data_IF_989315311670
#
_entry.id   IF_989315311670
#
_cell.length_a   1.000
_cell.length_b   1.000
_cell.length_c   1.000
_cell.angle_alpha   90.00
_cell.angle_beta   90.00
_cell.angle_gamma   90.00
#
_symmetry.space_group_name_H-M   'P 1'
#
loop_
_entity.id
_entity.type
_entity.pdbx_description
1 polymer ?
#
# COMPACT_ATOMS: atom_id res chain seq x y z
N UNK A 1 6.32 11.80 2.82
CA UNK A 1 6.62 10.76 3.57
C UNK A 1 7.32 9.58 2.91
N UNK A 2 9.14 9.28 3.16
CA UNK A 2 8.96 8.03 2.90
C UNK A 2 9.53 6.99 4.10
N UNK A 3 8.76 5.54 4.07
CA UNK A 3 9.08 4.61 4.71
C UNK A 3 10.04 3.46 4.24
N UNK A 4 10.43 2.47 5.20
CA UNK A 4 11.16 1.55 4.97
C UNK A 4 11.17 0.47 6.29
N UNK A 5 11.27 -0.95 5.37
CA UNK A 5 11.22 -2.09 6.23
C UNK A 5 10.25 -2.27 7.33
N UNK A 6 9.03 -1.72 6.52
CA UNK A 6 7.52 -1.89 7.62
C UNK A 6 7.20 -3.18 7.01
N UNK A 7 6.01 -4.17 8.07
CA UNK A 7 5.05 -5.27 7.07
C UNK A 7 3.95 -4.67 6.87
N UNK A 8 3.18 -5.42 6.31
CA UNK A 8 1.68 -5.22 6.32
C UNK A 8 1.03 -6.33 7.15
N UNK A 9 0.32 -5.67 8.08
CA UNK A 9 -0.73 -6.49 8.87
C UNK A 9 -1.87 -6.72 7.97
N UNK A 10 -2.22 -5.97 7.58
CA UNK A 10 -3.74 -5.91 6.94
C UNK A 10 -3.95 -5.36 5.16
N UNK A 11 -5.01 -5.58 4.56
CA UNK A 11 -4.88 -4.80 3.25
C UNK A 11 -6.22 -5.36 2.96
N UNK A 12 -6.93 -4.59 2.50
CA UNK A 12 -7.99 -4.22 2.28
C UNK A 12 -8.78 -3.37 0.84
N UNK A 13 -9.82 -3.86 -0.06
CA UNK A 13 -10.17 -3.21 -1.28
C UNK A 13 -11.89 -3.03 -1.17
N UNK A 14 -12.25 -2.19 -2.13
CA UNK A 14 -13.95 -2.51 -2.13
C UNK A 14 -14.05 -2.43 -3.87
N UNK A 15 -15.37 -3.24 -4.05
CA UNK A 15 -15.40 -3.42 -5.64
C UNK A 15 -15.79 -1.96 -5.98
N UNK A 16 -16.16 -0.84 -5.35
CA UNK A 16 -16.61 0.22 -6.01
C UNK A 16 -15.44 0.95 -5.85
N UNK A 17 -14.91 1.37 -7.12
CA UNK A 17 -13.71 3.12 -7.14
C UNK A 17 -12.36 2.56 -6.94
N UNK A 18 -12.03 1.57 -6.86
CA UNK A 18 -10.65 0.94 -7.25
C UNK A 18 -10.08 1.15 -5.54
N UNK A 19 -10.65 1.41 -4.37
CA UNK A 19 -10.29 1.54 -3.36
C UNK A 19 -9.51 0.87 -2.75
N UNK A 20 -7.89 0.94 -2.80
CA UNK A 20 -7.02 -0.37 -2.11
C UNK A 20 -6.52 0.26 -1.16
N UNK A 21 -5.93 -0.31 0.10
CA UNK A 21 -5.68 0.23 1.23
C UNK A 21 -4.79 -1.11 1.70
N UNK A 22 -3.57 -0.36 2.23
CA UNK A 22 -2.62 -1.26 3.56
C UNK A 22 -2.20 -1.08 4.72
N UNK A 23 -2.72 -1.82 5.33
CA UNK A 23 -2.27 -1.28 6.95
C UNK A 23 -0.87 -1.71 7.47
N UNK A 24 -0.21 -0.51 7.14
CA UNK A 24 1.62 -0.59 7.47
C UNK A 24 1.41 -0.52 9.12
N UNK A 25 2.69 -1.61 9.89
CA UNK A 25 2.91 -1.48 11.04
C UNK A 25 3.47 0.23 11.01
N UNK A 26 2.73 0.40 12.36
CA UNK A 26 3.76 1.48 12.88
C UNK A 26 3.03 2.68 12.17
N UNK A 27 2.61 2.63 11.13
CA UNK A 27 1.80 3.79 10.12
C UNK A 27 0.97 4.02 10.36
N UNK A 28 -0.32 2.98 10.18
CA UNK A 28 -1.51 3.11 10.04
C UNK A 28 -1.86 2.77 8.90
N UNK A 29 -3.46 3.03 8.59
CA UNK A 29 -4.17 2.63 6.83
C UNK A 29 -4.18 3.55 6.34
N UNK A 30 -3.53 3.00 5.35
CA UNK A 30 -3.03 4.24 4.09
C UNK A 30 -3.67 3.49 2.53
N UNK A 31 -4.04 4.74 2.05
CA UNK A 31 -4.67 4.13 0.28
C UNK A 31 -3.62 4.52 -0.62
N UNK A 32 -3.64 3.42 -1.33
CA UNK A 32 -3.20 3.98 -2.88
C UNK A 32 -3.89 4.92 -3.56
N UNK A 33 -2.69 5.13 -4.01
CA UNK A 33 -3.32 6.37 -4.99
C UNK A 33 -3.62 6.07 -6.64
N UNK A 34 -4.43 6.16 -6.72
CA UNK A 34 -4.63 5.76 -8.10
C UNK A 34 -4.91 6.62 -9.00
N UNK A 35 -3.14 6.53 -9.48
CA UNK A 35 -2.57 6.83 -10.63
C UNK A 35 -2.71 6.66 -11.83
N UNK A 36 -3.24 5.36 -12.30
CA UNK A 36 -3.82 4.99 -12.68
C UNK A 36 -4.34 3.50 -12.60
N UNK A 37 -5.09 2.51 -13.56
CA UNK A 37 -6.04 1.46 -13.07
C UNK A 37 -5.19 0.55 -12.66
N UNK A 38 -4.05 0.21 -13.56
CA UNK A 38 -2.76 -0.72 -13.04
C UNK A 38 -2.08 -0.89 -12.33
N UNK A 39 -1.87 0.27 -11.54
CA UNK A 39 -0.97 0.83 -10.55
C UNK A 39 -1.57 0.31 -9.62
N UNK A 40 -3.10 0.56 -9.48
CA UNK A 40 -3.69 0.15 -8.30
C UNK A 40 -3.42 -1.19 -8.05
N UNK A 41 -3.52 -2.17 -8.85
CA UNK A 41 -3.70 -3.37 -8.82
C UNK A 41 -2.40 -4.20 -8.47
N UNK A 42 -1.65 -3.48 -9.41
CA UNK A 42 0.12 -3.76 -8.81
C UNK A 42 0.33 -3.97 -7.62
N UNK A 43 0.07 -2.51 -6.87
CA UNK A 43 0.60 -1.85 -5.46
C UNK A 43 -0.11 -3.11 -4.77
N UNK A 44 -1.55 -3.06 -5.16
CA UNK A 44 -2.41 -4.26 -4.19
C UNK A 44 -1.62 -5.85 -4.27
N UNK A 45 -1.20 -5.93 -5.16
CA UNK A 45 -0.54 -7.35 -5.04
C UNK A 45 0.88 -7.66 -4.61
N UNK A 46 1.12 -6.27 -4.35
CA UNK A 46 2.71 -6.71 -3.69
C UNK A 46 1.92 -6.38 -2.23
N UNK A 47 1.40 -5.64 -2.04
CA UNK A 47 0.96 -5.88 -0.41
C UNK A 47 0.79 -7.08 0.23
N UNK A 48 -0.32 -7.96 -0.81
CA UNK A 48 -0.64 -8.54 -0.13
C UNK A 48 0.20 -10.12 -0.18
N UNK A 49 0.95 -10.05 -0.96
CA UNK A 49 2.32 -10.77 -1.41
C UNK A 49 3.22 -10.63 -0.07
N UNK A 50 3.33 -9.32 0.02
CA UNK A 50 4.29 -9.29 1.26
C UNK A 50 3.91 -9.36 3.10
N UNK A 51 2.17 -9.53 2.75
CA UNK A 51 1.73 -9.69 3.79
C UNK A 51 1.62 -11.56 4.17
N UNK A 52 1.44 -11.96 2.87
CA UNK A 52 1.38 -13.64 2.75
C UNK A 52 2.80 -13.99 3.16
N UNK A 53 4.15 -13.51 2.50
CA UNK A 53 5.43 -14.28 2.94
C UNK A 53 5.96 -13.06 4.56
N UNK A 54 5.48 -12.53 5.13
CA UNK A 54 5.86 -11.91 6.03
C UNK A 54 7.14 -11.28 5.92
N UNK A 55 7.21 -10.85 4.48
CA UNK A 55 8.32 -9.81 4.00
C UNK A 55 8.03 -8.31 4.44
N UNK A 56 9.25 -7.62 4.31
CA UNK A 56 8.52 -5.87 4.58
C UNK A 56 8.39 -5.43 3.41
N UNK A 57 7.81 -4.16 3.32
CA UNK A 57 7.99 -2.70 1.95
C UNK A 57 8.57 -2.24 2.50
N UNK A 58 8.66 -0.88 1.48
CA UNK A 58 9.97 -0.41 1.84
C UNK A 58 8.54 1.28 0.44
N UNK A 59 8.58 2.17 0.68
CA UNK A 59 7.99 3.07 -0.38
C UNK A 59 7.75 4.18 0.31
N UNK A 60 6.64 5.27 -0.75
CA UNK A 60 6.66 6.79 -0.57
C UNK A 60 5.10 7.04 -0.21
N UNK A 61 4.91 7.54 1.01
CA UNK A 61 3.74 8.20 1.26
C UNK A 61 3.42 9.32 0.73
N UNK A 62 2.68 10.04 -0.06
CA UNK A 62 2.41 11.51 -0.60
C UNK A 62 1.55 12.33 0.50
N UNK A 63 2.38 13.57 0.92
CA UNK A 63 1.62 14.10 2.42
C UNK A 63 0.56 14.65 2.64
N UNK A 64 0.51 15.46 1.02
CA UNK A 64 -0.87 16.17 0.90
C UNK A 64 -2.23 15.33 1.32
N UNK A 65 -1.81 14.12 0.45
CA UNK A 65 -3.36 13.28 0.27
C UNK A 65 -2.98 11.98 1.78
N UNK A 66 -1.78 12.08 2.14
CA UNK A 66 -2.05 10.62 2.91
C UNK A 66 -1.97 9.50 2.56
N UNK A 67 -1.65 8.98 1.22
CA UNK A 67 -1.52 8.07 -0.03
C UNK A 67 -0.48 7.40 -0.68
N UNK A 68 -0.50 6.22 -0.37
CA UNK A 68 0.57 5.49 -0.94
C UNK A 68 1.49 5.83 -2.20
N UNK A 69 2.28 6.13 -2.62
CA UNK A 69 2.81 6.66 -4.07
C UNK A 69 3.77 5.94 -4.92
N UNK A 70 4.35 5.07 -4.00
CA UNK A 70 5.50 4.03 -4.61
C UNK A 70 5.47 3.23 -3.04
N UNK A 71 5.48 1.58 -4.04
CA UNK A 71 5.75 0.41 -3.27
C UNK A 71 7.17 -0.10 -3.59
N UNK A 72 7.92 -0.59 -2.48
CA UNK A 72 9.11 -1.66 -3.32
C UNK A 72 8.94 -2.75 -2.39
N UNK A 73 9.10 -4.27 -2.79
CA UNK A 73 9.10 -5.19 -2.16
C UNK A 73 10.17 -6.00 -2.09
#
# INVERSE_FOLDING_TARGET
MNFSNKKILRTYSTPHSKNVWGYIDTIGWRKIKPSNTDSSTNMFMMLNAAKGSGKTVSGTIEDSTSQITILYF
#
